data_IF_689978458380
#
_entry.id   IF_689978458380
#
_cell.length_a   1.000
_cell.length_b   1.000
_cell.length_c   1.000
_cell.angle_alpha   90.00
_cell.angle_beta   90.00
_cell.angle_gamma   90.00
#
_symmetry.space_group_name_H-M   'P 1'
#
loop_
_entity.id
_entity.type
_entity.pdbx_description
1 polymer ?
#
# COMPACT_ATOMS: atom_id res chain seq x y z
N UNK A 1 -8.95 -12.63 10.70
CA UNK A 1 -8.89 -12.65 9.21
C UNK A 1 -10.02 -12.06 8.79
N UNK A 2 -9.97 -11.06 8.08
CA UNK A 2 -11.22 -9.81 7.26
C UNK A 2 -11.66 -10.74 6.19
N UNK A 3 -13.48 -11.36 6.64
CA UNK A 3 -13.96 -11.70 5.22
C UNK A 3 -13.42 -10.77 3.73
N UNK A 4 -13.01 -11.74 2.43
CA UNK A 4 -13.09 -10.97 1.11
C UNK A 4 -14.22 -10.68 1.23
N UNK A 5 -14.33 -9.31 0.19
CA UNK A 5 -15.16 -8.44 -0.38
C UNK A 5 -16.41 -8.69 -1.68
N UNK A 6 -17.15 -9.94 -0.96
CA UNK A 6 -18.38 -10.85 -1.86
C UNK A 6 -18.09 -10.07 -3.37
N UNK A 7 -17.60 -10.81 -4.67
CA UNK A 7 -17.33 -10.43 -5.65
C UNK A 7 -18.72 -9.85 -5.98
N UNK A 8 -20.02 -10.20 -5.68
CA UNK A 8 -21.21 -9.52 -6.20
C UNK A 8 -21.38 -8.31 -5.51
N UNK A 9 -20.28 -7.63 -5.19
CA UNK A 9 -20.20 -6.04 -4.45
C UNK A 9 -19.16 -5.09 -4.98
N UNK A 10 -18.57 -6.10 -5.87
CA UNK A 10 -17.05 -5.27 -6.30
C UNK A 10 -16.50 -5.33 -7.97
N UNK A 11 -17.08 -3.99 -8.54
CA UNK A 11 -18.31 -3.24 -8.63
C UNK A 11 -19.03 -2.57 -10.19
N UNK A 12 -20.38 -2.72 -9.91
CA UNK A 12 -20.61 -1.57 -10.98
C UNK A 12 -21.01 -0.50 -9.67
N UNK A 13 -20.15 0.30 -9.82
CA UNK A 13 -20.45 1.44 -8.83
C UNK A 13 -21.42 2.30 -9.02
N UNK A 14 -22.77 2.55 -8.22
CA UNK A 14 -23.01 4.23 -8.21
C UNK A 14 -21.92 4.93 -7.69
N UNK A 15 -21.82 5.85 -8.38
CA UNK A 15 -20.75 7.06 -8.41
C UNK A 15 -21.11 7.49 -6.77
N UNK A 16 -22.56 7.55 -6.47
CA UNK A 16 -23.18 8.42 -5.30
C UNK A 16 -22.39 8.19 -3.68
N UNK A 17 -22.16 6.64 -3.85
CA UNK A 17 -21.75 5.93 -2.60
C UNK A 17 -20.30 6.21 -2.09
N UNK A 18 -19.15 6.09 -2.94
CA UNK A 18 -17.74 6.01 -2.66
C UNK A 18 -17.52 7.13 -1.80
N UNK A 19 -17.55 7.93 -1.86
CA UNK A 19 -17.11 9.31 -1.24
C UNK A 19 -17.19 9.09 0.17
N UNK A 20 -19.21 8.88 0.46
CA UNK A 20 -19.30 8.87 1.78
C UNK A 20 -19.12 7.25 2.42
N UNK A 21 -18.88 6.25 1.85
CA UNK A 21 -17.80 5.21 2.25
C UNK A 21 -16.64 5.53 3.04
N UNK A 22 -15.64 6.02 1.98
CA UNK A 22 -14.72 6.91 2.27
C UNK A 22 -14.55 7.60 3.95
N UNK A 23 -15.60 8.62 3.92
CA UNK A 23 -15.86 9.23 4.79
C UNK A 23 -16.53 8.41 6.23
N UNK A 24 -16.97 7.39 6.21
CA UNK A 24 -17.92 6.78 7.42
C UNK A 24 -16.85 5.37 7.55
N UNK A 25 -16.52 4.60 6.60
CA UNK A 25 -15.87 3.41 6.87
C UNK A 25 -14.53 3.02 6.74
N UNK A 26 -14.02 3.82 5.40
CA UNK A 26 -12.38 4.10 4.96
C UNK A 26 -11.86 5.08 5.22
N UNK A 27 -12.46 5.39 6.46
CA UNK A 27 -11.49 6.90 7.06
C UNK A 27 -10.38 6.62 7.74
N UNK A 28 -9.61 7.24 7.24
CA UNK A 28 -8.05 6.65 8.76
C UNK A 28 -7.93 6.24 9.66
N UNK A 29 -9.34 7.48 10.27
CA UNK A 29 -9.09 6.96 11.67
C UNK A 29 -10.25 5.75 12.20
N UNK A 30 -10.36 5.00 11.26
CA UNK A 30 -10.74 3.92 11.62
C UNK A 30 -10.16 2.93 11.21
N UNK A 31 -9.83 2.90 10.26
CA UNK A 31 -9.03 1.63 9.26
C UNK A 31 -7.42 2.13 10.22
N UNK A 32 -6.66 3.18 11.22
CA UNK A 32 -5.00 3.43 11.44
C UNK A 32 -5.70 2.17 12.84
N UNK A 33 -6.17 2.39 13.20
CA UNK A 33 -6.41 0.94 14.82
C UNK A 33 -6.86 -0.16 14.40
N UNK A 34 -7.05 -0.86 13.06
CA UNK A 34 -7.45 -2.04 12.79
C UNK A 34 -6.01 -2.56 12.24
N UNK A 35 -4.83 -1.34 11.66
CA UNK A 35 -3.95 -1.97 11.36
C UNK A 35 -3.37 -2.24 12.02
N UNK A 36 -2.96 -1.29 13.26
CA UNK A 36 -2.41 -1.47 14.44
C UNK A 36 -2.14 -2.84 15.41
N UNK A 37 -3.45 -3.25 15.38
CA UNK A 37 -4.41 -4.44 15.72
C UNK A 37 -4.00 -5.55 15.00
N UNK A 38 -3.80 -5.58 13.81
CA UNK A 38 -3.36 -6.37 13.00
C UNK A 38 -1.73 -6.73 12.95
N UNK A 39 -0.96 -5.95 13.14
CA UNK A 39 0.19 -5.87 13.38
C UNK A 39 0.57 -6.61 14.71
N UNK A 40 -0.09 -5.93 15.90
CA UNK A 40 0.21 -6.31 16.78
C UNK A 40 -0.03 -7.72 17.07
N UNK A 41 -1.23 -8.78 16.40
CA UNK A 41 -1.32 -9.62 16.64
C UNK A 41 -0.67 -10.45 15.43
N UNK A 42 -0.20 -10.12 14.70
CA UNK A 42 0.75 -10.83 14.02
C UNK A 42 2.12 -11.40 14.59
N UNK A 43 2.66 -10.02 15.39
CA UNK A 43 3.51 -10.32 16.22
C UNK A 43 3.58 -11.35 17.70
N UNK A 44 2.50 -10.76 17.78
CA UNK A 44 1.55 -12.36 19.06
C UNK A 44 1.83 -13.54 18.49
N UNK A 45 1.11 -14.05 17.50
CA UNK A 45 1.49 -15.04 16.67
C UNK A 45 2.93 -15.73 16.51
N UNK A 46 3.74 -14.58 16.31
CA UNK A 46 5.11 -14.86 15.86
C UNK A 46 5.85 -15.04 17.42
N UNK A 47 5.56 -14.60 18.20
CA UNK A 47 5.74 -14.87 19.72
C UNK A 47 5.50 -16.32 19.77
N UNK A 48 4.10 -16.59 19.82
CA UNK A 48 3.58 -18.11 20.46
C UNK A 48 4.18 -18.72 19.74
N UNK A 49 4.61 -18.49 18.22
CA UNK A 49 5.07 -19.75 17.65
C UNK A 49 5.78 -20.13 18.38
N UNK A 50 6.61 -19.84 19.00
CA UNK A 50 7.94 -19.65 19.11
C UNK A 50 9.39 -19.79 18.73
N UNK A 51 8.77 -20.15 17.38
CA UNK A 51 10.12 -19.70 15.93
C UNK A 51 10.55 -18.72 15.52
N UNK A 52 12.06 -18.41 16.02
CA UNK A 52 12.84 -17.67 16.05
C UNK A 52 13.66 -16.88 14.70
N UNK A 53 13.09 -18.03 13.97
CA UNK A 53 13.04 -17.41 12.21
C UNK A 53 12.20 -16.75 12.16
N UNK A 54 10.73 -16.65 12.16
CA UNK A 54 10.13 -15.53 11.94
C UNK A 54 9.76 -14.44 12.10
N UNK A 55 10.56 -13.42 11.15
CA UNK A 55 11.17 -11.87 10.36
C UNK A 55 9.64 -11.14 11.22
N UNK A 56 10.04 -10.03 12.61
CA UNK A 56 8.83 -9.42 12.60
C UNK A 56 8.78 -8.35 12.07
N UNK A 57 9.83 -8.28 10.82
CA UNK A 57 9.58 -6.91 9.97
C UNK A 57 8.13 -7.31 8.91
N UNK A 58 7.41 -6.42 9.39
CA UNK A 58 5.61 -6.86 8.56
C UNK A 58 6.05 -5.15 7.70
N UNK A 59 5.49 -5.95 6.32
CA UNK A 59 5.26 -4.88 5.07
C UNK A 59 3.51 -4.59 5.04
N UNK A 60 3.37 -3.30 4.69
CA UNK A 60 1.67 -2.98 3.94
C UNK A 60 1.63 -2.69 2.96
N UNK A 61 0.82 -3.48 2.26
CA UNK A 61 0.58 -3.05 0.21
C UNK A 61 -0.67 -3.16 0.22
N UNK A 62 -1.13 -1.98 -0.61
CA UNK A 62 -2.51 -2.65 -1.54
C UNK A 62 -2.86 -1.33 -2.07
N UNK A 63 -4.05 -1.67 -3.06
CA UNK A 63 -4.27 -1.33 -4.16
C UNK A 63 -5.53 -0.28 -4.39
N UNK A 64 -5.62 0.94 -5.01
CA UNK A 64 -6.52 2.27 -5.10
C UNK A 64 -6.79 2.70 -3.87
N UNK A 65 -7.68 2.61 -3.16
CA UNK A 65 -7.77 3.44 -1.57
C UNK A 65 -6.54 2.61 -0.89
N UNK A 66 -6.97 1.52 -1.05
CA UNK A 66 -6.11 0.14 0.15
C UNK A 66 -4.57 0.73 -0.02
N UNK A 67 -3.76 1.35 -1.36
CA UNK A 67 -2.79 1.62 -1.57
C UNK A 67 -2.77 3.24 -0.76
N UNK A 68 -3.45 4.05 -1.16
CA UNK A 68 -3.71 5.55 -0.26
C UNK A 68 -3.26 5.16 1.56
N UNK A 69 -4.08 3.90 1.69
CA UNK A 69 -3.70 3.36 2.95
C UNK A 69 -2.23 3.05 3.36
N UNK A 70 -2.21 2.30 2.49
CA UNK A 70 -0.62 1.47 2.84
C UNK A 70 0.23 2.87 2.78
N UNK A 71 0.36 3.74 2.27
CA UNK A 71 0.90 5.08 2.02
C UNK A 71 0.87 5.50 3.04
N UNK A 72 -0.23 6.04 3.80
CA UNK A 72 -0.42 6.58 5.34
C UNK A 72 0.51 6.09 6.30
N UNK A 73 -0.40 4.22 6.08
CA UNK A 73 0.51 4.00 7.12
C UNK A 73 2.08 3.52 7.44
N UNK A 74 3.02 3.70 6.20
CA UNK A 74 4.09 4.23 5.88
C UNK A 74 4.29 5.36 6.89
N UNK A 75 4.11 6.21 7.27
CA UNK A 75 3.79 7.64 8.32
C UNK A 75 3.95 6.98 9.89
N UNK A 76 3.51 6.06 10.03
CA UNK A 76 3.13 5.39 11.28
C UNK A 76 4.30 5.32 12.32
N UNK A 77 4.78 5.62 13.20
CA UNK A 77 5.60 4.97 14.42
C UNK A 77 4.98 4.00 14.90
N UNK A 78 5.87 2.91 15.40
CA UNK A 78 6.05 1.83 16.32
C UNK A 78 6.18 2.56 17.59
N UNK A 79 5.07 3.30 18.01
CA UNK A 79 5.33 3.59 19.69
C UNK A 79 6.48 2.54 20.55
N UNK A 80 6.40 1.73 20.28
CA UNK A 80 6.87 0.41 21.43
C UNK A 80 8.52 -0.02 20.48
N UNK A 81 8.74 0.68 18.99
CA UNK A 81 9.88 0.20 18.96
C UNK A 81 10.61 1.20 18.27
N UNK A 82 10.46 2.68 18.46
CA UNK A 82 11.28 3.61 17.85
C UNK A 82 11.47 3.64 16.78
N UNK A 83 10.99 3.01 15.97
CA UNK A 83 11.03 2.80 14.69
C UNK A 83 9.51 3.23 13.60
N UNK A 84 9.09 2.92 12.42
CA UNK A 84 8.59 2.59 11.56
C UNK A 84 7.37 1.54 11.95
N UNK A 85 6.08 1.60 12.04
CA UNK A 85 5.18 0.26 12.31
C UNK A 85 5.70 -0.69 11.35
N UNK A 86 5.53 -0.44 10.17
CA UNK A 86 6.05 -1.04 8.64
C UNK A 86 7.52 -1.06 8.43
N UNK A 87 7.92 -2.33 7.58
CA UNK A 87 9.68 -2.05 7.68
C UNK A 87 9.32 -1.88 6.17
N UNK A 88 8.44 -1.75 5.24
CA UNK A 88 8.48 -1.39 3.80
C UNK A 88 6.64 -0.83 3.75
N UNK A 89 6.47 0.08 2.39
CA UNK A 89 4.94 0.06 2.15
C UNK A 89 4.76 -0.47 0.73
N UNK A 90 3.77 -0.58 0.33
CA UNK A 90 3.57 -0.51 -1.41
C UNK A 90 2.47 -0.32 -1.59
N UNK A 91 2.01 0.58 -2.88
CA UNK A 91 0.69 1.28 -3.40
C UNK A 91 0.70 0.75 -5.01
N UNK A 92 -0.28 0.44 -5.47
CA UNK A 92 -0.95 0.11 -6.67
C UNK A 92 -1.80 0.89 -6.88
N UNK A 93 -1.53 1.74 -8.03
CA UNK A 93 -2.31 2.70 -8.54
C UNK A 93 -3.32 3.65 -7.33
N UNK A 94 -2.37 4.18 -6.08
CA UNK A 94 -3.16 4.76 -5.05
C UNK A 94 -3.74 5.62 -5.79
N UNK A 95 -5.59 5.64 -4.29
CA UNK A 95 -6.32 7.02 -4.42
C UNK A 95 -5.63 8.08 -4.05
N UNK A 96 -4.77 9.32 -4.40
CA UNK A 96 -4.48 10.16 -4.19
C UNK A 96 -5.54 11.27 -3.99
N UNK A 97 -6.45 10.75 -4.87
CA UNK A 97 -8.06 12.11 -4.83
C UNK A 97 -8.11 11.58 -2.86
N UNK A 98 -8.48 10.15 -2.62
CA UNK A 98 -8.47 10.11 -1.41
C UNK A 98 -7.94 10.54 -0.45
N UNK A 99 -6.93 10.69 -0.26
CA UNK A 99 -5.42 11.54 0.61
C UNK A 99 -5.59 13.06 0.11
N UNK A 100 -6.40 13.17 -0.22
CA UNK A 100 -6.80 15.15 -0.30
C UNK A 100 -8.38 14.95 0.42
N UNK A 101 -9.24 14.28 0.06
CA UNK A 101 -10.58 14.02 0.69
C UNK A 101 -10.44 13.76 2.24
N UNK A 102 -9.48 13.16 2.63
CA UNK A 102 -8.86 12.58 4.05
C UNK A 102 -8.05 14.27 4.61
N UNK A 103 -8.05 15.32 4.30
CA UNK A 103 -7.70 16.47 4.40
C UNK A 103 -5.98 16.31 4.39
N UNK A 104 -5.02 15.49 3.77
CA UNK A 104 -3.53 15.58 3.92
C UNK A 104 -3.63 16.09 2.56
N UNK A 105 -2.65 17.30 3.35
CA UNK A 105 -1.95 18.12 2.44
C UNK A 105 -0.50 17.84 1.40
N UNK A 106 -0.52 18.96 0.20
CA UNK A 106 -0.11 18.31 -0.89
C UNK A 106 1.92 17.65 -0.24
N UNK A 107 2.11 17.63 0.60
CA UNK A 107 3.65 17.15 0.77
C UNK A 107 3.58 16.21 2.42
N UNK A 108 2.19 15.40 2.37
CA UNK A 108 1.85 14.30 3.32
C UNK A 108 2.87 13.25 3.70
N UNK A 109 3.36 12.85 2.22
CA UNK A 109 4.33 11.52 2.00
C UNK A 109 5.56 12.32 2.55
N UNK A 110 5.99 13.20 2.70
CA UNK A 110 7.35 13.34 3.76
C UNK A 110 7.60 13.28 5.22
N UNK A 111 6.42 12.68 5.53
CA UNK A 111 6.26 12.00 6.76
C UNK A 111 6.45 10.54 6.97
N UNK A 112 6.59 9.88 5.42
CA UNK A 112 6.69 8.53 5.57
C UNK A 112 8.30 8.12 6.44
N UNK A 113 8.17 7.02 6.63
CA UNK A 113 9.09 6.73 7.50
C UNK A 113 9.91 5.31 7.01
N UNK A 114 9.45 5.07 5.84
CA UNK A 114 10.01 3.52 5.58
C UNK A 114 9.84 3.47 4.60
N UNK A 115 10.76 2.79 3.71
CA UNK A 115 10.96 2.54 1.97
C UNK A 115 9.63 2.16 1.49
N UNK A 116 9.64 3.06 -0.17
CA UNK A 116 8.24 2.66 -0.11
C UNK A 116 8.15 2.23 -1.71
N UNK A 117 7.50 0.93 -2.35
CA UNK A 117 7.08 0.93 -3.92
C UNK A 117 5.83 1.62 -4.26
N UNK A 118 6.07 2.21 -5.35
CA UNK A 118 4.33 2.63 -5.63
C UNK A 118 4.80 2.09 -7.39
N UNK A 119 3.46 1.39 -7.72
CA UNK A 119 3.61 0.64 -9.21
C UNK A 119 2.52 1.26 -9.77
N UNK A 120 1.90 2.49 -10.85
CA UNK A 120 0.62 2.81 -11.40
C UNK A 120 0.58 2.96 -12.68
N UNK A 121 -0.94 3.26 -13.41
CA UNK A 121 -0.68 2.84 -14.55
C UNK A 121 -0.93 4.69 -14.77
N UNK A 122 -0.32 4.69 -16.27
CA UNK A 122 0.05 6.21 -16.45
C UNK A 122 -1.13 6.85 -16.73
N UNK A 123 -2.03 6.30 -17.43
CA UNK A 123 -2.98 6.97 -17.73
C UNK A 123 -4.23 7.57 -16.15
N UNK A 124 -4.00 7.08 -15.44
CA UNK A 124 -4.19 7.10 -14.63
C UNK A 124 -4.57 7.84 -13.64
N UNK A 125 -3.15 8.00 -13.17
CA UNK A 125 -2.59 9.04 -12.20
C UNK A 125 -2.08 10.41 -13.20
N UNK A 126 -2.17 11.84 -11.77
CA UNK A 126 -1.22 12.87 -12.30
C UNK A 126 0.13 12.62 -11.59
N UNK A 127 1.01 12.47 -12.99
CA UNK A 127 2.40 11.66 -12.82
C UNK A 127 2.62 12.85 -12.03
N UNK A 128 2.91 14.16 -12.06
CA UNK A 128 3.69 15.00 -11.73
C UNK A 128 3.92 14.64 -10.31
N UNK A 129 2.72 14.69 -9.61
CA UNK A 129 1.93 14.37 -7.77
C UNK A 129 3.62 12.81 -7.38
N UNK A 130 3.10 12.15 -8.09
CA UNK A 130 4.01 10.95 -8.57
C UNK A 130 5.40 11.26 -8.71
N UNK A 131 5.77 12.01 -8.85
CA UNK A 131 7.46 12.61 -9.44
C UNK A 131 8.04 12.96 -8.55
N UNK A 132 7.26 14.08 -7.86
CA UNK A 132 7.40 14.99 -6.58
C UNK A 132 7.72 13.83 -5.27
N UNK A 133 6.73 13.12 -5.37
CA UNK A 133 6.89 12.18 -4.13
C UNK A 133 7.97 11.36 -3.93
N UNK A 134 8.04 10.69 -5.44
CA UNK A 134 9.81 10.15 -5.49
C UNK A 134 10.48 10.47 -5.50
N UNK A 135 10.87 11.78 -5.84
CA UNK A 135 11.91 12.84 -5.76
C UNK A 135 12.51 12.94 -4.03
N UNK A 136 10.93 13.29 -3.46
CA UNK A 136 11.40 13.63 -1.70
C UNK A 136 11.96 12.20 -1.36
N UNK A 137 11.09 10.83 -1.45
CA UNK A 137 11.41 9.80 -1.13
C UNK A 137 12.79 9.21 -1.50
N UNK A 138 13.58 9.47 -2.79
CA UNK A 138 14.37 9.35 -2.73
C UNK A 138 15.77 10.02 -2.10
N UNK A 139 15.61 11.15 -1.95
CA UNK A 139 16.32 11.96 -0.87
C UNK A 139 16.26 11.33 0.90
N UNK A 140 15.07 11.10 0.95
CA UNK A 140 15.21 10.76 2.47
C UNK A 140 15.05 8.81 2.68
N UNK A 141 15.72 8.25 1.68
CA UNK A 141 15.74 7.09 1.93
C UNK A 141 17.34 6.14 0.78
N UNK A 142 17.22 7.19 0.30
CA UNK A 142 18.47 6.79 -0.90
C UNK A 142 17.70 6.43 -2.06
N UNK A 143 18.55 6.36 -3.39
CA UNK A 143 18.30 5.52 -4.51
C UNK A 143 17.34 4.35 -4.57
N UNK A 144 17.63 3.56 -3.17
CA UNK A 144 17.00 2.36 -3.33
C UNK A 144 16.37 2.28 -2.28
N UNK A 145 16.28 3.31 -1.74
CA UNK A 145 14.63 3.05 -0.52
C UNK A 145 13.48 3.19 -1.18
N UNK A 146 12.67 3.85 -2.49
CA UNK A 146 11.72 4.09 -3.16
C UNK A 146 12.12 3.93 -4.50
N UNK A 147 11.13 3.18 -4.88
CA UNK A 147 10.44 2.77 -6.51
C UNK A 147 9.45 2.74 -7.03
N UNK A 148 9.22 4.18 -7.38
CA UNK A 148 7.85 4.70 -8.22
C UNK A 148 8.22 4.54 -9.83
N UNK A 149 7.17 3.77 -10.10
CA UNK A 149 7.36 3.32 -11.65
C UNK A 149 5.76 3.18 -12.30
N UNK A 150 6.14 3.25 -13.05
CA UNK A 150 4.65 3.24 -14.12
C UNK A 150 4.29 1.42 -14.37
N UNK A 151 3.64 1.00 -14.64
CA UNK A 151 3.14 -0.24 -15.16
C UNK A 151 2.42 -0.12 -16.56
N UNK A 152 1.96 -1.20 -17.19
CA UNK A 152 1.02 -1.45 -18.30
C UNK A 152 -0.44 -0.97 -17.36
N UNK A 153 -0.96 -0.02 -18.25
CA UNK A 153 -2.02 0.70 -17.60
C UNK A 153 -3.58 -0.25 -17.30
N UNK A 154 -3.33 -1.68 -18.12
CA UNK A 154 -4.65 -2.44 -17.23
C UNK A 154 -4.31 -3.64 -16.23
N UNK A 155 -3.01 -3.43 -15.84
CA UNK A 155 -2.77 -4.19 -15.21
C UNK A 155 -2.75 -3.97 -13.49
N UNK A 156 -2.51 -2.21 -13.01
CA UNK A 156 -2.98 -2.19 -11.39
C UNK A 156 -4.63 -1.86 -11.73
N UNK A 157 -4.68 -1.76 -12.38
CA UNK A 157 -6.54 -1.78 -12.40
C UNK A 157 -7.36 -2.92 -12.46
N UNK A 158 -6.66 -3.50 -12.83
CA UNK A 158 -7.08 -5.48 -12.94
C UNK A 158 -7.17 -6.29 -11.51
N UNK A 159 -5.80 -6.01 -10.66
CA UNK A 159 -5.57 -6.15 -9.47
C UNK A 159 -7.33 -6.20 -8.45
N UNK A 160 -7.53 -4.51 -8.58
CA UNK A 160 -8.57 -4.13 -8.12
C UNK A 160 -10.05 -4.54 -8.91
N UNK A 161 -10.16 -4.88 -9.58
CA UNK A 161 -11.37 -5.29 -10.95
C UNK A 161 -12.10 -6.27 -10.10
N UNK A 162 -10.65 -7.45 -9.81
CA UNK A 162 -11.08 -8.67 -9.16
C UNK A 162 -11.57 -9.94 -10.58
N UNK A 163 -11.53 -9.16 -11.84
CA UNK A 163 -12.08 -10.06 -13.03
C UNK A 163 -10.41 -10.78 -13.44
N UNK A 164 -10.47 -11.91 -12.38
CA UNK A 164 -9.69 -12.72 -12.47
C UNK A 164 -9.82 -13.87 -13.36
N UNK A 165 -11.21 -13.59 -14.34
CA UNK A 165 -11.28 -15.19 -14.95
C UNK A 165 -10.40 -15.16 -16.50
N UNK A 166 -10.16 -13.92 -16.76
CA UNK A 166 -8.81 -14.13 -17.81
C UNK A 166 -7.82 -14.49 -18.02
N UNK A 167 -7.24 -15.98 -18.24
CA UNK A 167 -5.58 -15.79 -17.75
C UNK A 167 -5.10 -14.29 -17.69
N UNK A 168 -4.59 -13.87 -18.95
CA UNK A 168 -3.81 -12.91 -19.24
C UNK A 168 -3.98 -11.47 -17.97
N UNK A 169 -5.43 -11.68 -17.80
CA UNK A 169 -5.51 -10.68 -16.47
C UNK A 169 -5.12 -10.66 -15.60
N UNK A 170 -5.45 -11.92 -15.08
CA UNK A 170 -4.56 -12.84 -13.90
C UNK A 170 -3.35 -13.07 -13.51
N UNK A 171 -2.93 -13.21 -14.49
CA UNK A 171 -0.91 -12.95 -15.07
C UNK A 171 -0.35 -11.75 -15.01
N UNK A 172 -1.17 -10.59 -15.12
CA UNK A 172 -1.07 -9.55 -15.58
C UNK A 172 -0.85 -8.87 -13.61
N UNK A 173 -2.36 -9.24 -12.98
CA UNK A 173 -1.71 -8.48 -11.50
C UNK A 173 -0.95 -9.30 -10.95
N UNK A 174 -0.98 -10.49 -11.28
CA UNK A 174 0.03 -11.45 -10.66
C UNK A 174 1.66 -10.64 -10.72
N UNK A 175 2.01 -9.92 -11.56
CA UNK A 175 3.10 -9.39 -12.29
C UNK A 175 3.56 -8.23 -11.23
N UNK A 176 2.14 -7.29 -11.53
CA UNK A 176 2.02 -6.71 -10.42
C UNK A 176 2.39 -7.05 -8.78
N UNK A 177 1.79 -7.66 -8.40
CA UNK A 177 2.12 -8.28 -7.04
C UNK A 177 3.59 -8.47 -6.57
N UNK A 178 3.88 -9.29 -7.89
CA UNK A 178 5.23 -10.35 -7.89
C UNK A 178 6.23 -8.80 -7.90
N UNK A 179 6.30 -7.76 -8.34
CA UNK A 179 7.32 -6.58 -8.58
C UNK A 179 6.89 -5.81 -7.39
N UNK A 180 6.24 -5.80 -6.70
CA UNK A 180 5.96 -5.10 -5.65
C UNK A 180 6.23 -5.86 -4.37
N UNK A 181 6.07 -7.06 -4.15
CA UNK A 181 6.66 -7.96 -2.84
C UNK A 181 8.06 -8.25 -3.25
N UNK A 182 8.44 -8.62 -4.28
CA UNK A 182 10.07 -8.54 -4.58
C UNK A 182 10.93 -7.61 -4.34
N UNK A 183 10.37 -6.01 -4.98
CA UNK A 183 11.30 -5.18 -4.57
C UNK A 183 11.38 -5.08 -2.53
N UNK A 184 10.17 -5.11 -2.10
CA UNK A 184 10.16 -5.58 -0.60
C UNK A 184 10.95 -6.40 0.10
N UNK A 185 10.83 -7.37 -0.43
CA UNK A 185 11.69 -8.68 0.35
C UNK A 185 13.11 -8.14 -0.09
N UNK A 186 13.58 -7.54 -1.33
CA UNK A 186 15.17 -7.29 -1.28
C UNK A 186 15.40 -5.97 -0.16
N UNK A 187 14.65 -4.98 0.48
CA UNK A 187 14.93 -4.44 1.29
C UNK A 187 14.18 -4.59 1.98
N UNK A 188 13.77 -6.20 3.07
CA UNK A 188 14.16 -6.70 4.66
C UNK A 188 15.31 -7.48 4.02
N UNK A 189 15.53 -8.14 3.33
CA UNK A 189 16.94 -9.04 3.09
C UNK A 189 18.43 -8.16 3.27
N UNK A 190 17.98 -6.21 3.08
CA UNK A 190 19.49 -5.36 2.83
C UNK A 190 19.83 -6.06 1.97
N UNK A 191 19.69 -6.39 0.57
CA UNK A 191 20.10 -6.84 -0.93
C UNK A 191 20.11 -5.25 -0.73
N UNK A 192 21.30 -4.89 -2.01
CA UNK A 192 21.89 -3.37 -2.42
C UNK A 192 20.42 -3.72 -3.75
N UNK A 193 19.68 -2.62 -4.27
CA UNK A 193 18.67 -2.66 -4.74
C UNK A 193 19.08 -1.76 -5.96
#
# INVERSE_FOLDING_TARGET
>A
MGLPWPTARFPPRPEHGYERWLQVTGAWTRVEPMLEDAVRRVRQLAAESGDRSLNTKIGCFGFGWGGMVALMAGRKAASDLGGSLFYGVGAGNPDLGAAEAAGLDAAWFKAIKCPVVVLYAKAELPVMRLMEMNAELRMTFGAGGSLVQPTDTEATGVVTRGDWTQPETAAAAGRVVESMTGWLNKHFEGEKI
#
